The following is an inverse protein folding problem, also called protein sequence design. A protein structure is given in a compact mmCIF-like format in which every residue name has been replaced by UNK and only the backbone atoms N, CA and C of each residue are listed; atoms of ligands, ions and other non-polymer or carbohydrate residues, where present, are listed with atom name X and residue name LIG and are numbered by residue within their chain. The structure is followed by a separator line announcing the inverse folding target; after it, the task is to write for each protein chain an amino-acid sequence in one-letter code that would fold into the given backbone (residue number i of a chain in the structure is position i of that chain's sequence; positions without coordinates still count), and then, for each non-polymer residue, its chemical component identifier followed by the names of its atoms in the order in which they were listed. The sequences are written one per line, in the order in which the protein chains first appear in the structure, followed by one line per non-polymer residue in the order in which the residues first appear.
data_IF_551820919069
#
_entry.id   IF_551820919069
#
_cell.length_a   1.000
_cell.length_b   1.000
_cell.length_c   1.000
_cell.angle_alpha   90.00
_cell.angle_beta   90.00
_cell.angle_gamma   90.00
#
_symmetry.space_group_name_H-M   'P 1'
#
loop_
_entity.id
_entity.type
_entity.pdbx_description
1 polymer ?
#
# COMPACT_ATOMS: atom_id res chain seq x y z
N UNK A 1 -3.80 24.91 8.71
CA UNK A 1 -4.47 24.59 7.76
C UNK A 1 -3.93 23.32 7.57
N UNK A 2 -4.53 22.28 7.43
CA UNK A 2 -4.19 20.90 6.95
C UNK A 2 -4.00 20.55 5.97
N UNK A 3 -2.75 19.80 5.47
CA UNK A 3 -1.81 19.54 4.48
C UNK A 3 -1.30 18.12 4.28
N UNK A 4 -1.47 18.22 2.79
CA UNK A 4 -1.44 16.55 1.76
C UNK A 4 0.31 16.57 1.41
N UNK A 5 0.60 15.64 1.44
CA UNK A 5 1.71 14.88 0.58
C UNK A 5 1.47 13.95 -0.24
N UNK A 6 1.23 13.92 -1.06
CA UNK A 6 0.88 13.40 -2.30
C UNK A 6 2.12 12.63 -3.54
N UNK A 7 2.09 11.00 -3.60
CA UNK A 7 2.94 10.67 -5.03
C UNK A 7 1.81 9.72 -5.44
N UNK A 8 2.65 10.16 -6.55
CA UNK A 8 1.40 9.13 -7.57
C UNK A 8 2.66 8.52 -9.15
N UNK A 9 2.83 7.18 -9.15
CA UNK A 9 3.94 6.95 -10.23
C UNK A 9 3.10 5.68 -10.77
N UNK A 10 3.36 6.06 -12.40
CA UNK A 10 3.06 5.27 -13.55
C UNK A 10 3.92 4.27 -13.52
N UNK A 11 4.02 2.68 -13.90
CA UNK A 11 4.76 1.99 -13.82
C UNK A 11 4.07 0.85 -15.41
N UNK A 12 4.85 1.09 -16.30
CA UNK A 12 4.34 -0.22 -17.01
C UNK A 12 4.20 -1.29 -16.95
N UNK A 13 2.82 -1.94 -18.29
CA UNK A 13 3.25 -3.46 -17.54
C UNK A 13 3.95 -4.43 -18.57
N UNK A 14 3.81 -3.76 -20.03
CA UNK A 14 4.30 -4.77 -20.86
C UNK A 14 3.19 -3.67 -22.50
N UNK A 15 2.75 -4.67 -23.21
CA UNK A 15 2.06 -3.96 -24.10
C UNK A 15 1.08 -3.17 -23.77
N UNK A 16 0.98 -1.74 -23.54
CA UNK A 16 0.30 -0.46 -23.01
C UNK A 16 -0.55 -0.40 -22.25
N UNK A 17 -0.13 -1.49 -21.02
CA UNK A 17 -1.09 -1.70 -19.50
C UNK A 17 0.22 -0.54 -18.84
N UNK A 18 -0.54 0.12 -17.94
CA UNK A 18 0.29 0.55 -16.62
C UNK A 18 -0.96 0.68 -15.47
N UNK A 19 -0.27 0.59 -14.85
CA UNK A 19 -0.57 0.77 -13.10
C UNK A 19 0.07 1.77 -12.64
N UNK A 20 -0.97 2.16 -12.48
CA UNK A 20 -0.85 3.67 -11.26
C UNK A 20 -0.75 3.60 -9.73
N UNK A 21 -0.10 3.68 -9.17
CA UNK A 21 0.25 3.76 -7.85
C UNK A 21 0.24 5.01 -6.91
N UNK A 22 -0.68 5.30 -5.59
CA UNK A 22 -0.76 6.44 -4.94
C UNK A 22 -0.92 6.61 -4.09
N UNK A 23 -0.20 7.13 -3.32
CA UNK A 23 0.00 7.13 -2.04
C UNK A 23 -0.25 8.51 -1.31
N UNK A 24 -0.95 8.40 -0.17
CA UNK A 24 -1.28 10.27 0.41
C UNK A 24 -0.97 9.97 1.93
N UNK A 25 0.02 11.05 2.34
CA UNK A 25 -0.57 11.31 3.64
C UNK A 25 -0.89 12.95 4.05
N UNK A 26 -1.92 12.37 4.60
CA UNK A 26 -2.92 13.43 4.87
C UNK A 26 -2.73 13.76 6.70
N UNK A 27 -3.36 15.37 6.99
CA UNK A 27 -3.77 16.05 8.16
C UNK A 27 -1.86 16.07 9.04
N UNK A 28 -0.90 16.54 7.84
CA UNK A 28 0.13 17.03 8.22
C UNK A 28 0.59 18.42 9.35
N UNK A 29 1.16 18.14 10.26
CA UNK A 29 1.34 19.23 10.84
C UNK A 29 1.79 20.62 10.07
N UNK A 30 1.89 21.37 10.31
CA UNK A 30 2.63 22.78 9.08
C UNK A 30 4.19 22.57 9.57
N UNK A 31 4.92 22.54 10.69
CA UNK A 31 6.20 22.44 11.27
C UNK A 31 6.80 20.85 10.45
N UNK A 32 6.04 20.20 9.87
CA UNK A 32 6.71 18.84 9.00
C UNK A 32 6.80 19.08 7.76
N UNK A 33 6.35 20.34 7.35
CA UNK A 33 6.32 21.07 5.78
C UNK A 33 7.60 21.67 5.72
N UNK A 34 7.54 22.56 6.80
CA UNK A 34 8.77 23.67 6.69
C UNK A 34 10.12 23.25 7.28
N UNK A 35 10.19 22.25 7.50
CA UNK A 35 11.33 21.34 7.98
C UNK A 35 11.81 20.44 6.62
N UNK A 36 12.54 20.84 6.31
CA UNK A 36 13.04 20.36 4.73
C UNK A 36 13.39 18.83 5.16
N UNK A 37 14.62 18.81 6.16
CA UNK A 37 14.97 17.37 6.40
C UNK A 37 13.65 16.19 6.47
N UNK A 38 13.28 16.91 7.67
CA UNK A 38 11.68 15.45 7.65
C UNK A 38 10.90 15.75 6.64
N UNK A 39 10.60 16.71 5.92
CA UNK A 39 9.71 16.46 4.68
C UNK A 39 10.73 15.64 3.46
N UNK A 40 11.54 16.02 3.36
CA UNK A 40 12.52 14.96 2.31
C UNK A 40 12.47 13.24 2.71
N UNK A 41 12.54 13.06 4.11
CA UNK A 41 12.67 12.22 4.55
C UNK A 41 10.90 10.93 4.59
N UNK A 42 9.94 12.28 4.63
CA UNK A 42 8.43 11.33 4.41
C UNK A 42 8.63 11.23 3.34
N UNK A 43 8.82 12.26 2.02
CA UNK A 43 8.62 12.04 0.81
C UNK A 43 9.72 11.09 -0.06
N UNK A 44 10.63 10.36 0.85
CA UNK A 44 11.17 8.91 0.26
C UNK A 44 10.63 8.31 0.79
N UNK A 45 10.01 8.23 2.53
CA UNK A 45 8.95 7.25 2.51
C UNK A 45 7.78 6.75 1.62
N UNK A 46 7.10 7.94 1.14
CA UNK A 46 6.20 7.56 0.39
C UNK A 46 6.17 6.76 -1.38
N UNK A 47 7.92 7.03 -1.89
CA UNK A 47 8.41 6.56 -2.50
C UNK A 47 8.85 5.24 -2.43
N UNK A 48 9.47 4.42 -1.26
CA UNK A 48 9.80 3.36 -0.86
C UNK A 48 7.76 2.38 -1.05
N UNK A 49 7.27 3.00 -0.33
CA UNK A 49 5.76 2.42 -0.17
C UNK A 49 5.24 2.58 -1.38
N UNK A 50 4.88 3.17 -2.59
CA UNK A 50 4.63 3.20 -3.45
C UNK A 50 5.58 1.93 -4.46
N UNK A 51 6.95 1.58 -4.34
CA UNK A 51 7.98 0.83 -4.74
C UNK A 51 7.69 -0.80 -4.14
N UNK A 52 7.22 -0.73 -2.99
CA UNK A 52 6.94 -2.16 -2.58
C UNK A 52 5.53 -2.34 -2.54
N UNK A 53 4.87 -1.71 -2.89
CA UNK A 53 3.33 -1.82 -3.64
C UNK A 53 3.35 -2.62 -4.67
N UNK A 54 4.35 -1.76 -5.41
CA UNK A 54 4.70 -2.48 -7.10
C UNK A 54 5.12 -3.80 -7.15
N UNK A 55 6.22 -3.95 -6.28
CA UNK A 55 6.86 -5.53 -5.84
C UNK A 55 5.80 -6.50 -5.59
N UNK A 56 4.91 -5.89 -4.74
CA UNK A 56 3.90 -6.95 -4.41
C UNK A 56 3.12 -7.45 -5.10
N UNK A 57 2.65 -6.58 -6.04
CA UNK A 57 1.82 -7.01 -7.45
C UNK A 57 2.42 -7.57 -8.40
N UNK A 58 3.49 -7.39 -8.75
CA UNK A 58 4.46 -8.35 -9.38
C UNK A 58 4.43 -9.28 -9.03
N UNK A 59 4.22 -10.04 -7.71
CA UNK A 59 4.27 -11.13 -7.11
C UNK A 59 3.28 -11.64 -7.30
N UNK A 60 2.28 -11.27 -6.70
CA UNK A 60 0.93 -11.56 -7.32
C UNK A 60 0.41 -11.94 -8.52
N UNK A 61 0.66 -10.88 -9.13
CA UNK A 61 0.95 -11.36 -10.81
C UNK A 61 1.41 -13.11 -11.16
N UNK A 62 2.37 -13.47 -10.48
CA UNK A 62 3.50 -13.98 -10.84
C UNK A 62 2.62 -15.62 -10.51
N UNK A 63 1.70 -15.32 -8.72
CA UNK A 63 0.95 -16.38 -8.64
C UNK A 63 0.15 -16.90 -9.05
N UNK A 64 -0.94 -15.65 -9.81
CA UNK A 64 -1.73 -15.86 -11.08
C UNK A 64 -1.37 -16.32 -12.16
N UNK A 65 -0.50 -16.20 -12.38
CA UNK A 65 0.07 -17.09 -13.62
C UNK A 65 0.43 -18.32 -13.90
N UNK A 66 0.46 -18.83 -12.59
CA UNK A 66 0.27 -20.31 -12.09
C UNK A 66 -1.06 -21.17 -11.60
N UNK A 67 -2.25 -20.32 -12.19
CA UNK A 67 -3.45 -20.95 -11.50
C UNK A 67 -4.58 -20.34 -13.18
N UNK A 68 -5.93 -21.29 -12.80
CA UNK A 68 -6.98 -20.82 -13.09
C UNK A 68 -7.78 -19.30 -12.70
N UNK A 69 -8.33 -18.84 -13.23
CA UNK A 69 -8.92 -17.36 -13.29
C UNK A 69 -10.12 -17.42 -11.88
N UNK A 70 -10.64 -18.57 -11.45
CA UNK A 70 -11.25 -19.23 -10.47
C UNK A 70 -10.46 -19.37 -9.42
N UNK A 71 -9.01 -20.44 -9.81
CA UNK A 71 -8.40 -20.54 -8.91
C UNK A 71 -7.88 -19.45 -8.00
N UNK A 72 -7.38 -18.28 -8.62
CA UNK A 72 -6.86 -17.04 -8.54
C UNK A 72 -7.90 -16.16 -8.01
N UNK A 73 -9.15 -15.97 -8.47
CA UNK A 73 -10.12 -15.34 -7.61
C UNK A 73 -10.26 -16.18 -6.17
N UNK A 74 -10.60 -17.52 -5.90
CA UNK A 74 -10.79 -18.34 -4.70
C UNK A 74 -9.24 -17.88 -3.67
N UNK A 75 -8.68 -18.05 -4.02
CA UNK A 75 -6.81 -17.61 -3.67
C UNK A 75 -6.93 -15.88 -2.70
N UNK A 76 -7.32 -15.38 -3.80
CA UNK A 76 -7.82 -13.88 -3.45
C UNK A 76 -8.65 -13.28 -2.17
N UNK A 77 -9.72 -14.41 -2.91
CA UNK A 77 -10.67 -14.13 -1.59
C UNK A 77 -10.51 -14.55 -0.24
N UNK A 78 -9.68 -16.42 0.12
CA UNK A 78 -9.25 -16.73 1.43
C UNK A 78 -8.23 -15.90 1.56
N UNK A 79 -7.04 -14.66 0.93
CA UNK A 79 -6.36 -13.70 1.67
C UNK A 79 -6.51 -12.47 2.22
N UNK A 80 -8.11 -12.44 1.69
CA UNK A 80 -8.58 -11.14 1.93
C UNK A 80 -9.26 -11.04 3.38
N UNK A 81 -9.84 -12.57 3.77
CA UNK A 81 -10.16 -12.98 4.34
C UNK A 81 -9.53 -13.19 5.85
N UNK A 82 -8.29 -13.73 5.96
CA UNK A 82 -7.35 -13.74 6.42
C UNK A 82 -6.62 -12.76 6.74
N UNK A 83 -6.75 -11.98 6.35
CA UNK A 83 -6.34 -10.58 6.60
C UNK A 83 -6.97 -9.54 7.12
N UNK A 84 -8.20 -10.09 7.13
CA UNK A 84 -9.34 -9.16 7.98
C UNK A 84 -9.39 -9.62 9.68
N UNK A 85 -9.03 -11.38 9.84
CA UNK A 85 -9.25 -12.08 10.77
C UNK A 85 -8.14 -11.52 11.76
N UNK A 86 -6.93 -11.53 11.10
CA UNK A 86 -5.49 -11.40 12.04
C UNK A 86 -6.19 -9.58 12.37
N UNK A 87 -5.84 -8.21 11.27
CA UNK A 87 -6.90 -7.63 11.87
C UNK A 87 -7.55 -7.14 12.85
N UNK A 88 -8.61 -7.67 13.23
CA UNK A 88 -9.60 -8.27 14.02
C UNK A 88 -8.81 -8.25 15.55
N UNK A 89 -8.24 -9.36 15.44
CA UNK A 89 -7.07 -9.88 16.55
C UNK A 89 -6.59 -8.69 17.15
N UNK A 90 -5.64 -7.90 16.25
CA UNK A 90 -5.03 -7.11 17.08
C UNK A 90 -5.79 -5.77 17.30
N UNK A 91 -7.23 -5.93 17.26
CA UNK A 91 -7.33 -4.48 18.11
C UNK A 91 -8.28 -5.36 18.81
N UNK A 92 -8.76 -6.32 19.24
CA UNK A 92 -9.11 -7.11 21.05
C UNK A 92 -8.13 -7.19 21.51
N UNK A 93 -6.88 -7.86 21.25
CA UNK A 93 -5.95 -7.99 22.14
C UNK A 93 -5.38 -6.46 22.72
N UNK A 94 -5.68 -5.40 22.06
CA UNK A 94 -5.28 -4.25 22.83
C UNK A 94 -6.59 -3.29 23.57
N UNK A 95 -7.81 -3.76 23.52
CA UNK A 95 -8.75 -3.98 24.20
C UNK A 95 -8.71 -4.47 25.70
N UNK A 96 -7.99 -5.48 25.83
CA UNK A 96 -7.95 -6.35 26.53
C UNK A 96 -6.71 -5.47 27.57
N UNK A 97 -5.43 -4.84 27.53
CA UNK A 97 -4.49 -3.92 27.67
C UNK A 97 -4.80 -2.43 28.08
N UNK A 98 -6.13 -2.24 28.18
CA UNK A 98 -6.51 -1.04 28.85
C UNK A 98 -7.83 -1.30 30.24
#
# INVERSE_FOLDING_TARGET
MERTFKLERLYPLGQYVNIKLCDEVTNLPEEVLFNVELSSKVRYLQMLEVEIAYRNYINLMKIAETKSAEEVAQYLEEQRIETVKEIAAEFENKTLDK
#
